data_IF_556300255183
#
_entry.id   IF_556300255183
#
_cell.length_a   1.000
_cell.length_b   1.000
_cell.length_c   1.000
_cell.angle_alpha   90.00
_cell.angle_beta   90.00
_cell.angle_gamma   90.00
#
_symmetry.space_group_name_H-M   'P 1'
#
loop_
_entity.id
_entity.type
_entity.pdbx_description
1 polymer ?
#
# COMPACT_ATOMS: atom_id res chain seq x y z
N UNK A 1 -16.93 11.34 6.22
CA UNK A 1 -17.84 10.16 7.26
C UNK A 1 -19.67 10.75 7.00
N UNK A 2 -20.34 9.72 6.96
CA UNK A 2 -21.57 9.78 6.96
C UNK A 2 -22.30 10.20 8.30
N UNK A 3 -22.90 10.68 8.35
CA UNK A 3 -23.59 11.65 9.37
C UNK A 3 -24.55 10.75 10.22
N UNK A 4 -25.15 10.28 9.13
CA UNK A 4 -26.44 8.88 9.58
C UNK A 4 -26.03 7.53 10.10
N UNK A 5 -24.78 6.99 9.19
CA UNK A 5 -24.48 5.90 9.20
C UNK A 5 -23.40 5.11 10.15
N UNK A 6 -22.27 6.63 10.06
CA UNK A 6 -20.98 6.81 10.59
C UNK A 6 -19.88 5.88 9.75
N UNK A 7 -20.25 5.67 8.62
CA UNK A 7 -19.72 5.29 7.64
C UNK A 7 -18.12 6.13 7.53
N UNK A 8 -16.98 5.72 7.14
CA UNK A 8 -16.04 6.42 6.83
C UNK A 8 -15.46 6.48 5.31
N UNK A 9 -15.09 6.49 4.36
CA UNK A 9 -14.76 6.98 2.83
C UNK A 9 -13.49 7.46 2.75
N UNK A 10 -12.89 7.36 1.94
CA UNK A 10 -11.49 8.25 1.30
C UNK A 10 -12.25 9.16 0.84
N UNK A 11 -12.00 10.82 0.92
CA UNK A 11 -12.27 11.98 0.43
C UNK A 11 -11.48 12.17 -0.98
N UNK A 12 -10.37 11.47 -0.60
CA UNK A 12 -9.81 11.56 -1.89
C UNK A 12 -8.60 10.45 -2.20
N UNK A 13 -7.81 9.91 -3.49
CA UNK A 13 -7.25 8.79 -3.36
C UNK A 13 -6.15 8.76 -2.50
N UNK A 14 -4.96 7.71 -1.76
CA UNK A 14 -4.45 8.33 -1.04
C UNK A 14 -3.21 7.45 -1.53
N UNK A 15 -3.30 7.31 -2.92
CA UNK A 15 -1.97 6.54 -4.04
C UNK A 15 -0.90 7.20 -3.78
N UNK A 16 -1.03 8.70 -4.22
CA UNK A 16 0.17 9.71 -4.26
C UNK A 16 0.34 10.32 -3.30
N UNK A 17 0.00 9.78 -1.88
CA UNK A 17 -0.16 10.89 -0.50
C UNK A 17 1.55 9.91 -0.11
N UNK A 18 2.18 10.45 0.84
CA UNK A 18 3.28 9.70 1.67
C UNK A 18 3.32 9.75 2.51
N UNK A 19 1.89 10.32 3.56
CA UNK A 19 1.09 9.96 4.78
C UNK A 19 0.73 8.27 4.78
N UNK A 20 1.61 7.87 5.96
CA UNK A 20 1.45 6.36 6.34
C UNK A 20 0.45 6.14 7.42
N UNK A 21 0.21 7.45 8.26
CA UNK A 21 -1.32 7.84 9.03
C UNK A 21 -2.00 8.61 8.70
N UNK A 22 -3.43 8.48 9.52
CA UNK A 22 -4.31 9.49 9.33
C UNK A 22 -4.97 9.55 10.80
N UNK A 23 -4.89 10.20 11.08
CA UNK A 23 -5.39 10.86 12.81
C UNK A 23 -6.49 11.61 13.14
N UNK A 24 -7.73 11.28 13.57
CA UNK A 24 -8.87 12.22 13.78
C UNK A 24 -9.69 12.02 14.62
N UNK A 25 -10.40 12.90 15.03
CA UNK A 25 -11.55 12.31 16.01
C UNK A 25 -12.85 13.01 15.76
N UNK A 26 -13.75 11.23 16.22
CA UNK A 26 -15.28 11.73 15.70
C UNK A 26 -15.69 12.43 16.68
N UNK A 27 -16.53 12.77 16.71
CA UNK A 27 -18.17 13.15 17.43
C UNK A 27 -19.09 12.96 17.09
N UNK A 28 -19.92 12.55 18.20
CA UNK A 28 -21.14 11.77 17.85
C UNK A 28 -22.02 12.74 19.10
N UNK A 29 -23.40 13.06 18.34
CA UNK A 29 -24.47 13.75 19.13
C UNK A 29 -25.73 13.17 19.60
N UNK A 30 -26.39 13.06 19.99
CA UNK A 30 -27.72 12.73 20.37
C UNK A 30 -28.50 13.55 19.21
N UNK A 31 -30.12 12.96 18.77
CA UNK A 31 -31.11 13.95 17.83
C UNK A 31 -32.01 14.81 18.98
N UNK A 32 -31.43 15.21 20.60
CA UNK A 32 -31.86 15.93 21.06
C UNK A 32 -31.19 16.82 21.50
N UNK A 33 -30.75 17.84 22.68
CA UNK A 33 -30.13 18.52 22.96
C UNK A 33 -28.55 18.17 22.99
N UNK A 34 -27.86 19.09 21.75
CA UNK A 34 -26.09 18.65 21.82
C UNK A 34 -25.34 18.79 22.93
N UNK A 35 -25.58 18.98 24.51
CA UNK A 35 -24.84 18.70 25.43
C UNK A 35 -24.59 17.06 25.43
N UNK A 36 -25.31 16.10 25.02
CA UNK A 36 -25.36 14.88 25.03
C UNK A 36 -24.27 14.57 24.14
N UNK A 37 -22.58 14.65 23.93
CA UNK A 37 -21.53 14.47 23.10
C UNK A 37 -20.81 13.34 23.49
N UNK A 38 -20.31 12.12 22.65
CA UNK A 38 -19.19 11.49 22.68
C UNK A 38 -18.20 11.41 21.39
N UNK A 39 -17.19 10.87 22.16
CA UNK A 39 -15.67 11.42 20.97
C UNK A 39 -15.11 10.05 21.08
N UNK A 40 -14.65 9.87 20.17
CA UNK A 40 -13.25 8.64 19.50
C UNK A 40 -12.44 8.91 19.11
N UNK A 41 -11.25 8.55 19.33
CA UNK A 41 -10.38 9.11 18.40
C UNK A 41 -10.39 7.48 17.19
N UNK A 42 -9.63 7.81 16.24
CA UNK A 42 -9.76 7.10 14.80
C UNK A 42 -8.03 7.16 14.03
N UNK A 43 -7.75 6.14 14.30
CA UNK A 43 -6.51 6.09 13.38
C UNK A 43 -6.27 4.95 12.35
N UNK A 44 -5.95 5.45 11.37
CA UNK A 44 -5.76 4.97 9.86
C UNK A 44 -4.80 4.52 9.79
N UNK A 45 -4.23 3.88 9.10
CA UNK A 45 -2.59 3.15 8.78
C UNK A 45 -2.65 2.75 7.42
N UNK A 46 -2.05 2.80 6.66
CA UNK A 46 -1.73 3.12 5.17
C UNK A 46 -0.76 2.12 4.72
N UNK A 47 -1.05 0.74 4.68
CA UNK A 47 -0.22 -0.65 3.87
C UNK A 47 0.26 -0.20 2.68
N UNK A 48 1.49 0.13 2.38
CA UNK A 48 1.75 0.22 0.85
C UNK A 48 3.61 -0.58 1.14
N UNK A 49 3.57 -0.97 -0.46
CA UNK A 49 4.86 -1.61 -0.79
C UNK A 49 5.08 -0.56 -1.43
N UNK A 50 6.11 0.46 -1.18
CA UNK A 50 6.41 1.36 -2.35
C UNK A 50 7.72 0.99 -3.28
N UNK A 51 8.42 0.14 -2.99
CA UNK A 51 9.54 -0.50 -3.80
C UNK A 51 9.22 -2.07 -4.23
N UNK A 52 8.30 -2.19 -4.77
CA UNK A 52 8.13 -4.04 -5.20
C UNK A 52 9.08 -4.05 -6.27
N UNK A 53 9.70 -5.18 -5.77
CA UNK A 53 10.84 -6.33 -6.32
C UNK A 53 10.93 -5.97 -7.81
N UNK A 54 12.19 -5.23 -8.51
CA UNK A 54 13.03 -4.66 -9.46
C UNK A 54 13.66 -5.89 -10.08
N UNK A 55 13.56 -6.33 -11.20
CA UNK A 55 14.48 -7.29 -11.77
C UNK A 55 15.91 -5.84 -11.96
N UNK A 56 16.92 -6.85 -11.68
CA UNK A 56 18.49 -5.89 -12.06
C UNK A 56 18.28 -5.51 -13.21
N UNK A 57 18.11 -6.01 -14.01
CA UNK A 57 17.81 -5.95 -15.67
C UNK A 57 16.83 -6.24 -16.20
N UNK A 58 16.33 -5.50 -17.29
CA UNK A 58 15.06 -5.04 -17.65
C UNK A 58 15.48 -4.54 -19.39
N UNK A 59 14.95 -5.03 -20.53
CA UNK A 59 15.13 -6.69 -20.87
C UNK A 59 16.58 -7.73 -20.68
N UNK A 60 16.27 -8.80 -19.94
CA UNK A 60 17.08 -10.19 -20.53
C UNK A 60 17.36 -10.37 -21.79
N UNK A 61 18.79 -10.20 -21.99
CA UNK A 61 19.04 -10.76 -23.42
C UNK A 61 20.05 -11.89 -23.59
N UNK A 62 20.36 -12.78 -24.00
CA UNK A 62 20.86 -14.16 -24.02
C UNK A 62 21.55 -14.59 -25.09
N UNK A 63 22.72 -15.13 -25.70
CA UNK A 63 22.71 -15.68 -26.82
C UNK A 63 23.52 -17.28 -26.19
N UNK A 64 22.64 -18.39 -26.62
CA UNK A 64 22.94 -19.90 -26.76
C UNK A 64 23.60 -20.00 -27.82
N UNK A 65 24.78 -21.17 -27.54
CA UNK A 65 25.42 -21.64 -28.31
C UNK A 65 24.83 -23.03 -28.91
N UNK A 66 24.90 -23.56 -30.04
CA UNK A 66 23.67 -24.57 -30.51
C UNK A 66 24.01 -26.24 -29.74
N UNK A 67 25.64 -26.36 -29.59
CA UNK A 67 26.30 -27.43 -29.11
C UNK A 67 26.07 -27.46 -27.54
N UNK A 68 25.63 -26.55 -26.78
CA UNK A 68 24.91 -26.56 -25.51
C UNK A 68 24.44 -27.69 -24.99
N UNK A 69 24.88 -28.00 -23.75
CA UNK A 69 24.39 -29.74 -23.57
C UNK A 69 22.77 -29.56 -22.58
N UNK A 70 22.03 -30.28 -22.42
CA UNK A 70 20.91 -30.76 -21.79
C UNK A 70 21.55 -30.15 -20.06
N UNK A 71 20.51 -29.38 -19.50
CA UNK A 71 19.74 -28.81 -18.51
C UNK A 71 21.58 -27.47 -17.95
N UNK A 72 21.66 -26.89 -19.20
CA UNK A 72 22.64 -25.68 -19.33
C UNK A 72 22.01 -24.52 -19.18
N UNK A 73 22.15 -24.00 -17.70
CA UNK A 73 21.80 -22.65 -16.90
C UNK A 73 22.02 -21.28 -18.38
N UNK A 74 20.78 -20.78 -18.22
CA UNK A 74 20.63 -19.55 -19.65
C UNK A 74 21.29 -18.63 -19.09
N UNK A 75 20.43 -18.24 -18.04
CA UNK A 75 20.13 -16.78 -17.26
C UNK A 75 19.67 -17.46 -15.93
N UNK A 76 20.70 -16.19 -15.13
CA UNK A 76 20.37 -16.62 -13.28
C UNK A 76 19.96 -14.55 -12.97
N UNK A 77 18.71 -14.41 -12.84
CA UNK A 77 18.13 -13.05 -12.97
C UNK A 77 17.92 -12.91 -11.35
N UNK A 78 17.97 -11.64 -11.30
CA UNK A 78 18.00 -11.29 -9.60
C UNK A 78 16.74 -9.86 -9.50
N UNK A 79 15.78 -10.18 -8.61
CA UNK A 79 14.97 -9.08 -8.22
C UNK A 79 15.58 -8.37 -6.64
N UNK A 80 15.99 -7.24 -6.70
CA UNK A 80 15.71 -6.62 -5.72
C UNK A 80 14.71 -5.46 -5.14
N UNK A 81 14.05 -5.87 -3.92
CA UNK A 81 13.53 -5.08 -2.90
C UNK A 81 13.75 -4.20 -2.17
N UNK A 82 13.73 -2.69 -2.37
CA UNK A 82 14.00 -1.93 -1.47
C UNK A 82 13.74 -1.75 0.09
N UNK A 83 12.42 -2.50 0.29
CA UNK A 83 11.55 -2.23 1.32
C UNK A 83 12.33 -3.27 2.66
N UNK A 84 12.61 -3.86 2.26
CA UNK A 84 13.42 -5.08 3.38
C UNK A 84 12.63 -5.48 4.32
N UNK A 85 11.68 -6.18 3.94
CA UNK A 85 10.50 -6.83 4.61
C UNK A 85 9.49 -6.27 4.69
#
# INVERSE_FOLDING_TARGET
MNSSSGEITLAKSVKDDLATEYKFQVVAYDSGESIYRSTADVTIVVTRNPSPPRFSEIPYRVTLDQNSPYDFMVVNTTATDADGV
#
